data_IF_430827575947
#
_entry.id   IF_430827575947
#
_cell.length_a   1.000
_cell.length_b   1.000
_cell.length_c   1.000
_cell.angle_alpha   90.00
_cell.angle_beta   90.00
_cell.angle_gamma   90.00
#
_symmetry.space_group_name_H-M   'P 1'
#
loop_
_entity.id
_entity.type
_entity.pdbx_description
1 polymer ?
#
# COMPACT_ATOMS: atom_id res chain seq x y z
N UNK A 1 -26.21 19.98 15.17
CA UNK A 1 -24.69 19.24 15.01
C UNK A 1 -24.75 19.11 13.10
N UNK A 2 -25.71 19.33 12.15
CA UNK A 2 -25.63 19.30 10.91
C UNK A 2 -25.25 20.21 10.06
N UNK A 3 -24.74 21.76 10.95
CA UNK A 3 -24.20 22.57 10.43
C UNK A 3 -22.50 22.61 9.51
N UNK A 4 -21.96 22.44 10.61
CA UNK A 4 -20.54 22.30 9.94
C UNK A 4 -20.07 20.65 9.30
N UNK A 5 -21.04 19.75 9.16
CA UNK A 5 -21.12 18.79 7.97
C UNK A 5 -21.12 19.02 7.01
N UNK A 6 -22.46 19.96 6.70
CA UNK A 6 -22.53 20.63 5.37
C UNK A 6 -21.72 21.69 4.87
N UNK A 7 -20.80 22.59 5.98
CA UNK A 7 -20.13 23.70 5.61
C UNK A 7 -18.78 22.95 4.50
N UNK A 8 -18.21 21.38 5.24
CA UNK A 8 -17.04 20.74 4.97
C UNK A 8 -17.35 20.08 3.78
N UNK A 9 -18.68 19.57 3.22
CA UNK A 9 -19.29 19.26 2.05
C UNK A 9 -18.79 20.18 1.27
N UNK A 10 -19.37 21.61 1.39
CA UNK A 10 -19.45 23.02 0.26
C UNK A 10 -17.86 23.09 0.13
N UNK A 11 -17.03 23.13 0.87
CA UNK A 11 -15.66 23.31 0.75
C UNK A 11 -14.58 22.50 -0.16
N UNK A 12 -15.15 21.44 -0.36
CA UNK A 12 -14.54 20.28 -0.84
C UNK A 12 -14.72 20.44 -2.86
N UNK A 13 -13.33 20.91 -2.91
CA UNK A 13 -13.16 20.77 -4.07
C UNK A 13 -12.99 19.13 -5.41
N UNK A 14 -13.96 19.44 -6.17
CA UNK A 14 -13.86 18.11 -7.08
C UNK A 14 -13.51 18.14 -8.49
N UNK A 15 -11.63 17.78 -8.19
CA UNK A 15 -10.89 18.29 -9.56
C UNK A 15 -11.96 17.39 -11.26
N UNK A 16 -12.32 18.58 -11.88
CA UNK A 16 -12.95 17.98 -13.44
C UNK A 16 -11.99 17.01 -14.37
N UNK A 17 -12.36 15.97 -14.70
CA UNK A 17 -12.14 15.54 -15.58
C UNK A 17 -11.86 16.15 -16.65
N UNK A 18 -11.13 16.02 -17.71
CA UNK A 18 -11.80 16.67 -18.92
C UNK A 18 -12.00 15.01 -20.04
N UNK A 19 -13.05 15.01 -20.21
CA UNK A 19 -13.68 14.08 -21.37
C UNK A 19 -12.67 14.64 -22.62
N UNK A 20 -11.59 14.02 -23.01
CA UNK A 20 -11.37 14.23 -24.41
C UNK A 20 -12.32 13.57 -25.20
N UNK A 21 -12.67 13.56 -26.46
CA UNK A 21 -13.41 12.66 -27.41
C UNK A 21 -13.38 11.35 -27.47
N UNK A 22 -13.22 10.58 -26.59
CA UNK A 22 -13.32 8.60 -27.22
C UNK A 22 -13.76 8.58 -28.35
N UNK A 23 -13.46 8.93 -29.86
CA UNK A 23 -13.76 8.29 -30.99
C UNK A 23 -12.88 9.09 -32.23
N UNK A 24 -11.80 9.44 -31.88
CA UNK A 24 -10.82 10.04 -33.05
C UNK A 24 -9.26 9.20 -33.38
N UNK A 25 -9.23 9.01 -32.18
CA UNK A 25 -7.83 8.33 -31.62
C UNK A 25 -7.82 6.32 -32.04
N UNK A 26 -8.60 5.87 -32.75
CA UNK A 26 -8.76 4.31 -32.42
C UNK A 26 -8.28 3.88 -33.73
N UNK A 27 -7.31 4.64 -34.77
CA UNK A 27 -7.17 4.50 -36.23
C UNK A 27 -5.75 4.26 -36.13
N UNK A 28 -4.70 4.76 -35.29
CA UNK A 28 -3.28 4.85 -35.56
C UNK A 28 -2.70 3.97 -34.59
N UNK A 29 -2.71 3.75 -33.56
CA UNK A 29 -1.99 3.36 -32.46
C UNK A 29 -2.45 1.83 -31.68
N UNK A 30 -2.04 1.13 -32.08
CA UNK A 30 -1.92 -0.18 -31.51
C UNK A 30 -2.52 -0.55 -30.14
N UNK A 31 -2.95 -0.30 -29.73
CA UNK A 31 -2.88 -0.35 -27.96
C UNK A 31 -3.97 -0.95 -27.59
N UNK A 32 -3.81 -2.12 -28.04
CA UNK A 32 -4.65 -3.21 -27.16
C UNK A 32 -3.64 -3.65 -25.79
N UNK A 33 -3.35 -3.71 -24.90
CA UNK A 33 -3.00 -3.97 -23.60
C UNK A 33 -2.90 -2.69 -22.10
N UNK A 34 -3.17 -1.45 -22.21
CA UNK A 34 -3.03 -1.07 -20.61
C UNK A 34 -4.24 -0.94 -19.88
N UNK A 35 -5.07 -1.59 -20.02
CA UNK A 35 -6.57 -2.06 -18.78
C UNK A 35 -6.26 -3.03 -17.98
N UNK A 36 -5.04 -3.99 -17.66
CA UNK A 36 -5.20 -4.81 -16.74
C UNK A 36 -4.15 -4.68 -15.84
N UNK A 37 -3.48 -3.54 -16.19
CA UNK A 37 -2.53 -3.00 -15.19
C UNK A 37 -2.64 -1.67 -14.45
N UNK A 38 -3.67 -1.20 -14.35
CA UNK A 38 -4.15 -0.24 -13.66
C UNK A 38 -4.58 -0.99 -12.15
N UNK A 39 -4.58 -2.28 -11.89
CA UNK A 39 -5.24 -3.28 -10.61
C UNK A 39 -3.83 -2.66 -9.68
N UNK A 40 -2.97 -2.88 -10.20
CA UNK A 40 -1.19 -2.55 -8.91
C UNK A 40 -0.57 -1.39 -8.93
N UNK A 41 -1.33 -0.15 -9.72
CA UNK A 41 -0.84 1.23 -9.40
C UNK A 41 -2.03 1.32 -8.12
N UNK A 42 -2.83 0.99 -7.80
CA UNK A 42 -3.74 1.48 -6.72
C UNK A 42 -3.80 0.64 -5.24
N UNK A 43 -3.79 1.63 -4.33
CA UNK A 43 -3.66 1.35 -3.23
C UNK A 43 -4.77 0.54 -2.49
N UNK A 44 -4.58 -0.78 -2.02
CA UNK A 44 -5.72 -1.58 -1.31
C UNK A 44 -5.53 -2.07 0.09
N UNK A 45 -6.57 -1.91 0.44
CA UNK A 45 -6.06 -1.92 2.05
C UNK A 45 -5.78 -3.07 2.48
N UNK A 46 -5.18 -3.55 3.65
CA UNK A 46 -4.76 -4.41 4.52
C UNK A 46 -4.66 -4.47 6.13
N UNK A 47 -4.87 -5.55 6.72
CA UNK A 47 -4.86 -5.45 7.92
C UNK A 47 -3.61 -6.06 8.40
N UNK A 48 -3.01 -5.43 9.84
CA UNK A 48 -1.64 -5.81 10.57
C UNK A 48 -2.08 -6.78 11.09
N UNK A 49 -1.82 -8.10 10.79
CA UNK A 49 -2.45 -9.56 11.66
C UNK A 49 -1.16 -10.05 12.43
N UNK A 50 0.08 -10.13 12.46
CA UNK A 50 0.69 -10.30 12.89
C UNK A 50 2.49 -9.28 12.95
N UNK A 51 3.00 -9.24 13.94
CA UNK A 51 4.51 -8.18 14.89
C UNK A 51 5.37 -9.77 15.41
N UNK A 52 6.20 -9.75 14.64
CA UNK A 52 7.54 -10.80 15.12
C UNK A 52 8.94 -9.80 15.42
N UNK A 53 9.86 -9.77 16.54
CA UNK A 53 10.77 -9.16 16.60
C UNK A 53 11.67 -10.70 15.80
N UNK A 54 12.62 -10.61 14.78
CA UNK A 54 13.73 -11.34 14.05
C UNK A 54 15.09 -11.13 14.35
N UNK A 55 15.12 -10.22 15.44
CA UNK A 55 16.58 -9.81 15.70
C UNK A 55 16.51 -10.65 16.99
N UNK A 56 17.86 -10.71 17.62
CA UNK A 56 17.99 -11.28 19.13
C UNK A 56 17.75 -9.76 19.65
N UNK A 57 17.64 -10.08 21.23
CA UNK A 57 16.82 -9.34 22.42
C UNK A 57 18.13 -8.76 22.99
N UNK A 58 18.20 -6.98 22.63
CA UNK A 58 19.04 -6.09 22.98
C UNK A 58 19.60 -5.72 21.54
N UNK A 59 19.47 -6.22 20.84
CA UNK A 59 19.71 -5.61 18.95
C UNK A 59 19.43 -3.97 19.18
N UNK A 60 20.40 -2.98 18.68
CA UNK A 60 20.73 -1.62 18.63
C UNK A 60 19.12 -1.06 17.90
N UNK A 61 19.39 -2.26 16.50
CA UNK A 61 18.33 -1.53 15.79
C UNK A 61 17.40 -2.69 15.32
N UNK A 62 16.79 -3.06 15.91
CA UNK A 62 15.83 -4.26 15.99
C UNK A 62 15.24 -4.24 14.69
N UNK A 63 14.99 -5.25 14.15
CA UNK A 63 13.86 -6.06 12.56
C UNK A 63 13.02 -6.50 13.05
N UNK A 64 11.84 -6.10 13.03
CA UNK A 64 10.71 -6.83 12.81
C UNK A 64 9.75 -6.89 11.64
N UNK A 65 9.51 -8.14 11.38
CA UNK A 65 8.23 -8.91 10.61
C UNK A 65 6.75 -8.36 10.77
N UNK A 66 6.63 -7.80 9.97
CA UNK A 66 5.24 -7.48 9.67
C UNK A 66 4.26 -8.26 8.81
N UNK A 67 2.88 -8.88 9.15
CA UNK A 67 2.35 -10.02 8.33
C UNK A 67 0.92 -9.44 8.06
N UNK A 68 0.56 -8.96 7.07
CA UNK A 68 -0.30 -8.17 6.45
C UNK A 68 -1.71 -9.08 5.80
N UNK A 69 -2.36 -8.74 6.17
CA UNK A 69 -3.73 -9.70 5.09
C UNK A 69 -4.85 -8.92 4.38
N UNK A 70 -5.30 -9.01 3.11
CA UNK A 70 -6.18 -8.58 2.55
C UNK A 70 -7.55 -8.52 3.14
N UNK A 71 -8.54 -7.59 3.33
CA UNK A 71 -9.66 -7.37 4.10
C UNK A 71 -10.53 -7.88 3.25
N UNK A 72 -10.50 -7.51 2.46
CA UNK A 72 -11.65 -8.22 1.29
C UNK A 72 -11.08 -9.97 0.96
N UNK A 73 -12.59 -11.00 1.71
CA UNK A 73 -12.12 -12.08 1.48
C UNK A 73 -12.21 -12.65 -0.06
N UNK A 74 -12.72 -11.75 -0.90
CA UNK A 74 -12.25 -12.31 -2.23
C UNK A 74 -10.68 -12.37 -3.03
N UNK A 75 -10.26 -11.09 -2.29
CA UNK A 75 -8.94 -10.62 -2.82
C UNK A 75 -8.09 -11.47 -2.60
N UNK A 76 -7.27 -12.04 -3.46
CA UNK A 76 -6.23 -12.60 -2.80
C UNK A 76 -4.67 -11.75 -3.06
N UNK A 77 -3.38 -11.69 -2.23
CA UNK A 77 -2.34 -11.00 -2.62
C UNK A 77 -1.89 -11.53 -3.79
N UNK A 78 -1.68 -10.86 -4.76
CA UNK A 78 -1.12 -10.64 -6.15
C UNK A 78 0.29 -11.68 -6.28
N UNK A 79 0.45 -12.38 -7.15
CA UNK A 79 1.73 -13.16 -7.01
C UNK A 79 2.74 -12.64 -7.44
N UNK A 80 4.35 -12.44 -6.78
CA UNK A 80 5.43 -12.06 -7.11
C UNK A 80 6.45 -12.57 -7.30
N UNK A 81 7.43 -12.14 -7.38
CA UNK A 81 9.23 -12.77 -7.78
C UNK A 81 9.99 -12.27 -6.82
N UNK A 82 10.88 -13.47 -6.65
CA UNK A 82 11.84 -12.67 -6.06
C UNK A 82 12.69 -11.43 -6.56
N UNK A 83 12.54 -10.72 -5.90
CA UNK A 83 13.29 -8.76 -6.62
C UNK A 83 11.88 -8.00 -7.02
N UNK A 84 11.01 -8.52 -6.79
CA UNK A 84 9.91 -7.87 -6.95
C UNK A 84 10.10 -6.63 -5.23
N UNK A 85 8.63 -5.63 -5.31
CA UNK A 85 8.54 -4.57 -4.34
C UNK A 85 7.15 -4.16 -4.43
N UNK A 86 6.71 -3.70 -3.23
CA UNK A 86 5.54 -3.80 -2.95
C UNK A 86 5.83 -1.97 -2.42
N UNK A 87 4.60 -1.26 -2.16
CA UNK A 87 4.89 0.33 -1.35
C UNK A 87 3.57 0.32 -0.34
N UNK A 88 4.28 0.77 1.01
CA UNK A 88 2.93 1.17 1.82
C UNK A 88 3.05 2.53 2.00
N UNK A 89 1.71 3.00 2.09
CA UNK A 89 1.44 4.55 2.60
C UNK A 89 0.92 3.98 3.76
N UNK A 90 0.85 5.29 4.12
CA UNK A 90 0.89 5.55 5.62
C UNK A 90 0.81 7.53 6.14
N UNK A 91 -0.27 7.45 6.94
CA UNK A 91 -0.46 8.85 7.02
C UNK A 91 0.25 9.39 8.99
N UNK A 92 1.33 9.98 8.34
CA UNK A 92 2.49 9.77 10.00
C UNK A 92 2.05 11.83 10.42
N UNK A 93 1.49 11.96 11.41
CA UNK A 93 1.86 13.36 11.59
C UNK A 93 1.05 14.52 10.37
N UNK A 94 0.12 14.35 10.21
CA UNK A 94 -0.55 14.95 8.62
C UNK A 94 0.46 14.88 7.32
N UNK A 95 1.29 14.04 7.43
CA UNK A 95 2.28 14.04 6.00
C UNK A 95 1.74 12.84 5.47
N UNK A 96 1.67 11.94 3.98
CA UNK A 96 1.86 11.10 3.62
C UNK A 96 3.11 10.08 3.26
N UNK A 97 3.36 9.27 3.59
CA UNK A 97 4.84 8.44 3.52
C UNK A 97 4.32 6.95 2.73
N UNK A 98 5.13 7.46 1.58
CA UNK A 98 5.08 6.25 0.45
C UNK A 98 6.15 5.37 0.35
N UNK A 99 6.58 4.21 1.13
CA UNK A 99 7.90 3.34 1.01
C UNK A 99 7.87 1.93 0.30
N UNK A 100 8.66 1.74 -0.59
CA UNK A 100 9.37 0.53 -1.04
C UNK A 100 9.62 -0.58 0.18
N UNK A 101 8.86 -1.74 -0.40
CA UNK A 101 9.12 -3.31 0.94
C UNK A 101 9.29 -4.03 -0.24
N UNK A 102 9.97 -5.21 0.13
CA UNK A 102 10.03 -6.71 -0.81
C UNK A 102 9.18 -7.97 0.27
N UNK A 103 8.14 -8.16 -0.79
CA UNK A 103 7.28 -9.16 0.16
C UNK A 103 7.98 -10.08 0.25
N UNK A 104 7.46 -10.91 1.29
CA UNK A 104 7.86 -12.46 1.50
C UNK A 104 6.65 -13.21 1.62
N UNK A 105 6.20 -14.12 1.06
CA UNK A 105 4.76 -15.08 0.91
C UNK A 105 4.69 -15.25 2.47
N UNK A 106 3.41 -14.80 2.32
CA UNK A 106 2.96 -14.92 4.15
C UNK A 106 2.31 -16.28 4.41
N UNK A 107 1.74 -16.95 5.34
CA UNK A 107 1.68 -18.23 5.24
C UNK A 107 0.37 -18.70 4.74
N UNK A 108 -0.87 -17.61 3.93
CA UNK A 108 -1.82 -17.90 3.33
C UNK A 108 -1.56 -17.30 2.35
N UNK A 109 -2.45 -17.45 1.51
CA UNK A 109 -2.35 -16.95 -0.06
C UNK A 109 -2.74 -15.41 -0.49
N UNK A 110 -3.61 -15.10 0.80
CA UNK A 110 -4.69 -13.51 1.12
C UNK A 110 -3.05 -13.05 1.99
N UNK A 111 -1.88 -12.70 2.48
CA UNK A 111 -0.97 -12.71 3.34
C UNK A 111 0.38 -13.05 2.75
N UNK A 112 1.32 -11.16 3.19
CA UNK A 112 2.43 -11.06 2.56
C UNK A 112 3.10 -10.63 4.10
N UNK A 113 3.99 -10.79 4.20
CA UNK A 113 5.45 -10.39 5.17
C UNK A 113 6.35 -9.30 4.65
N UNK A 114 6.50 -8.59 5.57
CA UNK A 114 7.62 -7.45 5.22
C UNK A 114 8.91 -7.17 6.60
N UNK A 115 9.84 -7.51 5.88
CA UNK A 115 10.90 -6.99 7.02
C UNK A 115 11.22 -5.69 7.09
N UNK A 116 11.47 -4.92 8.46
CA UNK A 116 11.42 -3.74 8.42
C UNK A 116 12.37 -3.46 9.75
N UNK A 117 13.85 -2.95 9.85
CA UNK A 117 14.46 -2.43 10.55
C UNK A 117 13.70 -0.88 11.05
N UNK A 118 13.80 -1.06 12.57
CA UNK A 118 13.09 -0.21 13.52
C UNK A 118 14.21 1.33 13.41
N UNK A 119 14.60 2.08 12.93
CA UNK A 119 15.25 3.10 13.07
C UNK A 119 14.63 4.16 13.84
N UNK A 120 15.55 4.94 14.84
CA UNK A 120 15.00 5.76 15.46
C UNK A 120 14.35 7.03 14.87
N UNK A 121 15.16 7.46 14.18
CA UNK A 121 14.35 8.41 13.54
C UNK A 121 13.36 8.64 12.23
N UNK A 122 13.03 6.87 12.23
CA UNK A 122 12.27 6.46 10.68
C UNK A 122 10.99 6.78 10.90
N UNK A 123 10.03 7.51 10.48
CA UNK A 123 9.05 8.31 10.21
C UNK A 123 8.12 6.85 10.16
N UNK A 124 8.17 5.98 9.12
CA UNK A 124 7.09 5.29 8.82
C UNK A 124 7.72 3.47 9.56
N UNK A 125 9.03 3.12 10.14
CA UNK A 125 9.43 2.28 10.54
C UNK A 125 8.93 2.51 12.34
N UNK A 126 9.02 3.53 13.14
CA UNK A 126 8.63 3.90 13.90
C UNK A 126 6.82 4.04 14.37
N UNK A 127 6.27 4.61 13.02
CA UNK A 127 5.04 4.66 12.80
C UNK A 127 4.23 3.03 13.16
N UNK A 128 4.69 2.19 12.10
CA UNK A 128 4.87 0.91 12.07
C UNK A 128 5.03 0.15 13.16
N UNK A 129 5.99 0.27 13.81
CA UNK A 129 6.26 -0.05 15.14
C UNK A 129 5.36 0.50 16.75
N UNK A 130 4.50 1.33 16.63
CA UNK A 130 4.15 1.56 17.08
C UNK A 130 2.07 1.20 17.49
N UNK A 131 2.13 0.67 15.80
CA UNK A 131 0.64 0.17 15.71
C UNK A 131 0.39 -1.54 16.40
N UNK A 132 -0.67 -1.67 16.22
CA UNK A 132 -1.26 -3.34 17.02
C UNK A 132 -2.13 -3.70 15.82
N UNK A 133 -2.29 -5.36 16.07
CA UNK A 133 -2.98 -6.26 15.61
C UNK A 133 -4.43 -5.84 14.89
N UNK A 134 -4.51 -5.69 13.61
CA UNK A 134 -5.74 -5.48 13.52
C UNK A 134 -5.93 -3.37 13.17
N UNK A 135 -4.10 -3.01 12.87
CA UNK A 135 -4.11 -1.87 11.29
C UNK A 135 -4.65 -1.88 10.38
N UNK A 136 -5.17 -0.88 9.48
CA UNK A 136 -5.20 -0.77 8.56
C UNK A 136 -4.02 -0.21 7.65
N UNK A 137 -3.81 -0.92 6.54
CA UNK A 137 -2.81 -0.31 5.88
C UNK A 137 -2.90 -0.26 4.22
N UNK A 138 -2.34 1.07 3.12
CA UNK A 138 -3.15 1.28 2.04
C UNK A 138 -1.51 0.57 1.81
N UNK A 139 -1.19 -0.76 0.59
CA UNK A 139 -0.57 -0.77 0.05
C UNK A 139 -0.97 -1.08 -1.57
N UNK A 140 0.01 -0.71 -2.35
CA UNK A 140 0.13 -1.02 -4.10
C UNK A 140 1.34 -1.67 -4.16
N UNK A 141 1.18 -2.76 -5.79
CA UNK A 141 1.77 -3.37 -6.15
C UNK A 141 1.45 -5.28 -6.35
N UNK A 142 2.16 -5.90 -6.22
CA UNK A 142 4.08 -6.00 -6.53
C UNK A 142 4.32 -5.33 -7.90
N UNK A 143 5.24 -4.41 -7.59
CA UNK A 143 6.25 -3.82 -8.83
C UNK A 143 7.36 -4.64 -9.41
N UNK A 144 7.71 -5.13 -10.60
CA UNK A 144 9.00 -5.13 -10.92
C UNK A 144 9.93 -4.23 -11.42
N UNK A 145 11.21 -4.33 -10.93
CA UNK A 145 12.27 -3.82 -11.30
C UNK A 145 12.66 -3.66 -12.80
N UNK A 146 12.16 -4.67 -13.10
CA UNK A 146 12.43 -4.48 -14.83
C UNK A 146 11.40 -4.11 -15.55
N UNK A 147 10.42 -3.47 -15.45
CA UNK A 147 9.64 -2.43 -16.53
C UNK A 147 9.99 -0.88 -16.57
#
# INVERSE_FOLDING_TARGET
HSKFATEKLASMVIGRISRYNTAILNESLGLTDTYANSGIHVFRRYVLINIETVTKVGAERPVRKFTFQSINANNQFPKFLPGDYLELMCHVEGQVVVRPYTPIQGSSLKSFSILIKIYEDGLLSQYLDRQLKGFEIKVRGPFDIGE
#
